data_IF_798387673981
#
_entry.id   IF_798387673981
#
_cell.length_a   1.000
_cell.length_b   1.000
_cell.length_c   1.000
_cell.angle_alpha   90.00
_cell.angle_beta   90.00
_cell.angle_gamma   90.00
#
_symmetry.space_group_name_H-M   'P 1'
#
loop_
_entity.id
_entity.type
_entity.pdbx_description
1 polymer ?
#
# COMPACT_ATOMS: atom_id res chain seq x y z
N UNK A 1 -5.53 -14.76 -9.09
CA UNK A 1 -5.74 -13.06 -8.90
C UNK A 1 -4.59 -12.08 -9.40
N UNK A 2 -4.73 -11.22 -10.26
CA UNK A 2 -3.45 -10.53 -10.89
C UNK A 2 -4.17 -9.25 -10.26
N UNK A 3 -3.28 -8.25 -10.62
CA UNK A 3 -3.30 -7.17 -10.43
C UNK A 3 -3.56 -6.53 -11.57
N UNK A 4 -4.80 -5.17 -11.68
CA UNK A 4 -5.05 -4.64 -12.41
C UNK A 4 -4.25 -3.30 -12.77
N UNK A 5 -4.35 -2.85 -11.49
CA UNK A 5 -3.63 -1.37 -11.46
C UNK A 5 -2.49 -0.86 -10.58
N UNK A 6 -1.97 -0.68 -10.53
CA UNK A 6 -0.76 -0.24 -9.37
C UNK A 6 -0.53 2.01 -9.32
N UNK A 7 -1.03 2.34 -8.33
CA UNK A 7 -0.95 3.30 -8.00
C UNK A 7 0.21 4.04 -7.08
N UNK A 8 1.29 5.00 -7.62
CA UNK A 8 2.36 5.10 -6.03
C UNK A 8 2.53 6.76 -6.61
N UNK A 9 2.27 7.56 -5.44
CA UNK A 9 2.79 8.53 -4.70
C UNK A 9 3.83 9.03 -3.98
N UNK A 10 4.24 10.09 -3.83
CA UNK A 10 5.69 10.21 -3.29
C UNK A 10 5.00 11.57 -2.77
N UNK A 11 5.56 11.69 -1.54
CA UNK A 11 5.47 12.91 -0.30
C UNK A 11 6.96 13.07 0.34
N UNK A 12 7.22 14.44 0.08
CA UNK A 12 8.91 14.88 1.96
C UNK A 12 7.50 14.70 2.76
N UNK A 13 8.62 14.59 3.91
CA UNK A 13 8.62 14.98 5.17
C UNK A 13 7.04 15.87 5.64
N UNK A 14 7.56 17.09 4.65
CA UNK A 14 6.70 17.93 5.08
C UNK A 14 5.20 17.99 4.34
N UNK A 15 4.94 16.94 3.18
CA UNK A 15 3.43 16.20 3.23
C UNK A 15 3.53 16.97 1.29
N UNK A 16 4.53 17.62 0.82
CA UNK A 16 4.64 17.90 0.00
C UNK A 16 4.56 17.00 -1.16
N UNK A 17 4.32 17.38 -2.95
CA UNK A 17 4.85 16.56 -3.72
C UNK A 17 5.88 16.70 -4.25
N UNK A 18 7.41 16.24 -4.79
CA UNK A 18 7.98 16.75 -5.13
C UNK A 18 7.67 17.04 -6.63
N UNK A 19 8.52 18.47 -7.58
CA UNK A 19 8.18 18.40 -8.85
C UNK A 19 9.27 17.77 -9.73
N UNK A 20 8.97 17.73 -10.76
CA UNK A 20 7.77 18.11 -11.91
C UNK A 20 6.56 16.93 -11.56
N UNK A 21 6.55 15.94 -10.43
CA UNK A 21 5.44 15.42 -10.27
C UNK A 21 6.16 13.99 -9.73
N UNK A 22 5.21 13.24 -9.03
CA UNK A 22 5.42 12.15 -8.31
C UNK A 22 4.30 11.10 -7.91
N UNK A 23 3.55 11.28 -9.22
CA UNK A 23 2.14 9.79 -9.01
C UNK A 23 2.69 8.91 -10.51
N UNK A 24 2.49 7.82 -9.99
CA UNK A 24 2.52 6.82 -11.40
C UNK A 24 1.15 5.97 -11.33
N UNK A 25 0.75 5.80 -12.41
CA UNK A 25 -0.34 4.85 -12.63
C UNK A 25 0.38 3.61 -13.37
N UNK A 26 0.78 2.12 -13.10
CA UNK A 26 0.94 1.34 -14.03
C UNK A 26 -0.01 0.46 -14.12
N UNK A 27 -0.52 0.17 -15.54
CA UNK A 27 -1.55 -0.36 -16.02
C UNK A 27 -0.86 -1.79 -16.08
N UNK A 28 -1.47 -2.91 -15.74
CA UNK A 28 -0.99 -4.24 -16.29
C UNK A 28 -1.66 -5.38 -17.52
N UNK A 29 -1.02 -6.01 -17.86
CA UNK A 29 -1.45 -6.78 -19.26
C UNK A 29 -2.04 -8.12 -18.33
N UNK A 30 -1.63 -8.63 -17.17
CA UNK A 30 -2.30 -9.73 -16.84
C UNK A 30 -2.81 -10.69 -16.43
N UNK A 31 -4.29 -9.33 -16.05
CA UNK A 31 -5.70 -9.63 -15.69
C UNK A 31 -6.63 -9.71 -16.94
N UNK A 32 -7.02 -10.79 -16.76
CA UNK A 32 -8.38 -10.83 -17.88
C UNK A 32 -9.53 -10.83 -17.42
N UNK A 33 -10.65 -10.21 -17.37
CA UNK A 33 -12.02 -9.92 -17.16
C UNK A 33 -12.60 -11.24 -17.42
N UNK A 34 -12.78 -11.81 -18.78
CA UNK A 34 -13.06 -13.17 -18.99
C UNK A 34 -12.84 -14.21 -18.76
N UNK A 35 -11.49 -14.65 -18.15
CA UNK A 35 -10.87 -15.73 -17.09
C UNK A 35 -10.45 -15.89 -16.36
N UNK A 36 -10.10 -14.58 -15.45
CA UNK A 36 -10.23 -14.40 -14.11
C UNK A 36 -10.87 -14.51 -13.23
N UNK A 37 -11.24 -15.22 -12.32
CA UNK A 37 -11.91 -14.58 -10.63
C UNK A 37 -12.09 -13.24 -10.54
N UNK A 38 -13.50 -12.59 -11.05
CA UNK A 38 -13.66 -11.50 -10.35
C UNK A 38 -15.11 -11.17 -10.01
N UNK A 39 -15.26 -10.32 -9.51
CA UNK A 39 -17.18 -9.39 -9.09
C UNK A 39 -17.62 -9.22 -9.99
N UNK A 40 -18.56 -9.65 -10.95
CA UNK A 40 -19.05 -8.64 -12.34
C UNK A 40 -19.46 -7.22 -11.72
N UNK A 41 -19.90 -7.16 -10.56
CA UNK A 41 -19.83 -5.83 -9.85
C UNK A 41 -18.81 -4.73 -10.20
N UNK A 42 -17.33 -4.94 -9.45
CA UNK A 42 -16.18 -4.67 -9.28
C UNK A 42 -15.74 -4.41 -10.93
N UNK A 43 -16.02 -5.22 -12.06
CA UNK A 43 -15.58 -4.91 -13.05
C UNK A 43 -16.62 -4.11 -13.87
N UNK A 44 -17.82 -4.17 -13.60
CA UNK A 44 -18.70 -2.74 -14.27
C UNK A 44 -17.98 -1.26 -13.62
N UNK A 45 -17.80 -1.54 -12.46
CA UNK A 45 -17.75 -0.53 -11.34
C UNK A 45 -16.10 -0.03 -12.11
N UNK A 46 -15.29 -0.57 -12.63
CA UNK A 46 -13.94 -0.32 -12.87
C UNK A 46 -14.06 0.19 -14.43
N UNK A 47 -14.99 -0.50 -15.38
CA UNK A 47 -15.32 -0.19 -16.80
C UNK A 47 -15.96 1.44 -16.72
N UNK A 48 -16.62 1.44 -15.65
CA UNK A 48 -17.61 3.07 -15.61
C UNK A 48 -16.18 4.12 -15.10
N UNK A 49 -15.45 3.66 -14.27
CA UNK A 49 -14.53 4.25 -13.94
C UNK A 49 -13.02 4.44 -15.10
N UNK A 50 -13.41 4.27 -16.15
CA UNK A 50 -12.62 4.57 -17.31
C UNK A 50 -11.45 3.42 -17.33
N UNK A 51 -11.14 2.76 -16.62
CA UNK A 51 -10.60 0.89 -16.82
C UNK A 51 -10.89 0.52 -18.53
N UNK A 52 -10.09 0.37 -19.16
CA UNK A 52 -10.04 -0.54 -20.34
C UNK A 52 -9.04 -1.41 -20.62
N UNK A 53 -9.87 -2.80 -19.97
CA UNK A 53 -9.58 -3.92 -19.91
C UNK A 53 -8.52 -4.62 -21.16
N UNK A 54 -9.08 -4.12 -22.25
CA UNK A 54 -8.73 -4.77 -23.64
C UNK A 54 -7.44 -3.90 -23.76
N UNK A 55 -7.37 -2.31 -23.97
CA UNK A 55 -6.44 -1.88 -24.04
C UNK A 55 -4.78 -2.09 -22.82
N UNK A 56 -5.35 -2.77 -21.62
CA UNK A 56 -4.39 -3.06 -20.48
C UNK A 56 -3.56 -4.70 -21.01
N UNK A 57 -4.70 -5.09 -21.60
CA UNK A 57 -3.98 -6.28 -22.12
C UNK A 57 -3.02 -6.20 -23.27
N UNK A 58 -3.44 -5.23 -24.16
CA UNK A 58 -2.78 -5.15 -25.36
C UNK A 58 -1.14 -4.40 -25.09
N UNK A 59 -1.21 -3.36 -24.43
CA UNK A 59 -0.75 -2.57 -23.82
C UNK A 59 0.28 -2.41 -22.87
N UNK A 60 -0.45 -2.72 -21.48
CA UNK A 60 0.31 -2.79 -20.01
C UNK A 60 1.04 -3.69 -20.03
N UNK A 61 1.77 -2.94 -18.65
CA UNK A 61 2.72 -3.98 -18.65
C UNK A 61 2.70 -4.84 -17.96
N UNK A 62 3.85 -5.82 -18.32
CA UNK A 62 4.04 -7.07 -17.70
C UNK A 62 4.06 -6.98 -16.01
N UNK A 63 3.56 -7.71 -15.41
CA UNK A 63 3.77 -7.53 -13.57
C UNK A 63 4.96 -8.04 -13.21
N UNK A 64 5.36 -9.22 -13.93
CA UNK A 64 6.86 -9.22 -13.24
C UNK A 64 8.36 -8.44 -13.77
N UNK A 65 8.35 -8.02 -15.16
CA UNK A 65 8.77 -6.40 -15.01
C UNK A 65 8.95 -5.46 -14.08
N UNK A 66 7.23 -5.32 -14.00
CA UNK A 66 7.29 -3.77 -12.81
C UNK A 66 8.10 -4.72 -11.80
N UNK A 67 7.53 -5.99 -11.36
CA UNK A 67 8.09 -6.21 -9.95
C UNK A 67 9.47 -6.32 -9.81
N UNK A 68 10.40 -5.97 -10.77
CA UNK A 68 11.76 -6.32 -10.27
C UNK A 68 11.74 -4.46 -10.22
N UNK A 69 11.45 -3.45 -11.15
CA UNK A 69 11.60 -2.19 -10.91
C UNK A 69 11.04 -1.71 -9.61
N UNK A 70 9.64 -2.01 -9.34
CA UNK A 70 9.01 -1.45 -7.89
C UNK A 70 10.04 -1.90 -6.80
N UNK A 71 10.67 -3.25 -7.06
CA UNK A 71 11.33 -3.86 -5.66
C UNK A 71 12.21 -2.95 -5.54
N UNK A 72 13.59 -2.79 -6.60
CA UNK A 72 14.69 -1.63 -6.52
C UNK A 72 14.22 -0.65 -6.31
N UNK A 73 13.24 0.09 -6.99
CA UNK A 73 13.23 1.54 -6.37
C UNK A 73 12.35 2.17 -5.19
N UNK A 74 11.50 1.23 -4.81
CA UNK A 74 10.63 1.64 -4.01
C UNK A 74 11.20 0.62 -2.75
N UNK A 75 11.34 -0.35 -2.67
CA UNK A 75 11.69 -0.72 -1.05
C UNK A 75 13.06 -1.57 -1.11
N UNK A 76 13.86 -1.50 -2.17
CA UNK A 76 15.58 -1.35 -1.74
C UNK A 76 16.18 0.00 -1.50
N UNK A 77 16.03 1.14 -1.38
CA UNK A 77 16.36 2.21 -0.79
C UNK A 77 16.67 2.22 -0.11
N UNK A 78 17.97 2.71 -0.04
CA UNK A 78 18.38 3.18 1.34
C UNK A 78 17.87 3.99 2.59
N UNK A 79 16.77 5.09 2.15
CA UNK A 79 16.28 5.66 3.32
C UNK A 79 15.08 5.08 3.91
N UNK A 80 14.40 5.70 4.85
CA UNK A 80 13.57 4.91 5.43
C UNK A 80 12.09 5.38 5.51
N UNK A 81 11.74 5.35 3.99
CA UNK A 81 10.27 5.17 3.55
C UNK A 81 8.88 4.84 4.43
N UNK A 82 8.24 5.66 4.26
CA UNK A 82 6.64 5.55 4.83
C UNK A 82 6.02 5.41 3.72
N UNK A 83 5.34 3.64 3.96
CA UNK A 83 4.38 3.17 3.23
C UNK A 83 2.75 3.63 4.07
N UNK A 84 1.65 4.15 3.15
CA UNK A 84 0.45 4.77 3.46
C UNK A 84 -0.11 4.29 2.21
N UNK A 85 -1.30 3.32 3.44
CA UNK A 85 -2.53 2.75 2.38
C UNK A 85 -3.68 3.14 3.13
N UNK A 86 -5.20 3.02 2.12
CA UNK A 86 -6.35 2.78 3.05
C UNK A 86 -7.31 1.67 2.65
N UNK A 87 -7.47 1.03 3.84
CA UNK A 87 -8.00 -0.47 3.34
C UNK A 87 -6.87 -1.17 2.52
N UNK A 88 -5.66 -1.35 2.99
CA UNK A 88 -5.43 -1.81 2.08
C UNK A 88 -4.49 -3.26 1.89
N UNK A 89 -5.09 -3.83 2.84
CA UNK A 89 -4.64 -5.55 3.14
C UNK A 89 -4.47 -6.22 1.59
N UNK A 90 -5.32 -6.41 0.82
CA UNK A 90 -5.71 -6.83 -0.64
C UNK A 90 -4.45 -6.19 -1.47
N UNK A 91 -4.18 -4.73 -1.41
CA UNK A 91 -3.13 -4.31 -2.59
C UNK A 91 -2.15 -4.34 -1.84
N UNK A 92 -1.39 -4.84 -0.42
CA UNK A 92 -0.50 -5.33 0.23
C UNK A 92 -0.29 -6.41 -0.33
N UNK A 93 -1.43 -7.43 0.04
CA UNK A 93 -1.06 -8.63 -0.53
C UNK A 93 -0.61 -8.86 -2.17
N UNK A 94 -1.28 -8.09 -2.83
CA UNK A 94 -1.10 -8.35 -4.43
C UNK A 94 0.58 -7.57 -4.87
N UNK A 95 0.95 -7.18 -3.95
CA UNK A 95 1.96 -6.35 -4.33
C UNK A 95 3.46 -7.33 -3.91
N UNK A 96 2.90 -7.61 -3.04
CA UNK A 96 3.82 -8.81 -2.01
C UNK A 96 3.90 -9.68 -3.45
N UNK A 97 3.28 -10.67 -3.35
CA UNK A 97 2.71 -11.52 -4.96
C UNK A 97 3.43 -11.10 -6.03
N UNK A 98 2.98 -9.96 -6.38
CA UNK A 98 3.91 -9.77 -7.53
C UNK A 98 5.44 -9.48 -7.20
N UNK A 99 6.48 -9.01 -6.27
CA UNK A 99 7.17 -9.03 -5.95
C UNK A 99 8.07 -10.49 -5.59
N UNK A 100 7.09 -11.03 -4.53
CA UNK A 100 7.86 -12.58 -4.31
C UNK A 100 7.84 -13.64 -5.31
N UNK A 101 6.59 -13.76 -6.30
CA UNK A 101 6.37 -14.75 -7.11
C UNK A 101 5.68 -15.92 -6.84
N UNK A 102 5.62 -16.27 -5.16
CA UNK A 102 5.33 -16.80 -4.43
C UNK A 102 3.86 -16.53 -4.14
N UNK A 103 2.91 -18.02 -4.00
CA UNK A 103 1.98 -17.90 -3.20
C UNK A 103 2.39 -17.39 -1.84
N UNK A 104 1.33 -16.65 -1.23
CA UNK A 104 0.93 -15.80 -0.24
C UNK A 104 0.77 -16.71 1.42
N UNK A 105 1.57 -16.22 1.95
CA UNK A 105 1.55 -17.34 3.18
C UNK A 105 0.23 -17.48 3.98
N UNK A 106 0.26 -19.06 4.71
CA UNK A 106 -1.08 -19.77 4.90
C UNK A 106 -1.29 -19.12 6.05
N UNK A 107 -0.51 -18.76 7.01
CA UNK A 107 -1.05 -17.80 8.06
C UNK A 107 -1.14 -16.17 8.26
N UNK A 108 -1.80 -15.52 9.22
CA UNK A 108 -2.00 -14.15 9.44
C UNK A 108 -0.37 -13.71 9.90
N UNK A 109 0.12 -14.31 10.90
CA UNK A 109 1.37 -14.26 11.17
C UNK A 109 2.53 -14.30 10.39
N UNK A 110 2.72 -15.15 9.79
CA UNK A 110 3.90 -15.13 8.64
C UNK A 110 3.33 -14.23 7.58
N UNK A 111 2.03 -13.78 6.89
CA UNK A 111 1.88 -12.93 6.51
C UNK A 111 2.48 -11.24 7.11
N UNK A 112 1.62 -10.96 8.03
CA UNK A 112 2.38 -9.71 8.90
C UNK A 112 3.61 -9.61 8.78
N UNK A 113 4.75 -10.79 8.92
CA UNK A 113 5.88 -11.21 9.15
C UNK A 113 6.56 -10.34 7.97
N UNK A 114 5.94 -10.83 6.72
CA UNK A 114 6.50 -10.75 5.48
C UNK A 114 6.06 -9.01 5.09
N UNK A 115 4.98 -8.40 5.66
CA UNK A 115 4.85 -7.53 5.23
C UNK A 115 5.47 -6.27 6.08
N UNK A 116 6.38 -6.54 7.44
CA UNK A 116 7.44 -5.89 8.01
C UNK A 116 8.49 -5.88 7.44
N UNK A 117 9.04 -7.17 6.39
CA UNK A 117 10.05 -7.92 6.02
C UNK A 117 10.22 -6.75 4.62
N UNK A 118 8.83 -6.84 4.13
CA UNK A 118 9.43 -5.76 2.82
C UNK A 118 9.03 -4.16 3.21
N UNK A 119 7.89 -3.90 3.29
CA UNK A 119 7.56 -2.76 3.75
C UNK A 119 8.21 -1.71 5.12
N UNK A 120 8.64 -2.16 5.83
CA UNK A 120 9.12 -1.73 7.27
C UNK A 120 7.90 -1.27 7.83
N UNK A 121 7.48 -0.03 8.03
CA UNK A 121 6.65 1.00 8.72
C UNK A 121 5.78 0.84 7.16
N UNK A 122 4.62 0.56 7.55
CA UNK A 122 3.47 0.49 6.73
C UNK A 122 2.12 0.96 7.30
N UNK A 123 1.12 2.54 7.12
CA UNK A 123 0.61 2.66 7.72
C UNK A 123 -1.03 2.38 7.09
N UNK A 124 -1.90 2.10 8.00
CA UNK A 124 -3.31 2.02 7.00
C UNK A 124 -4.31 3.27 7.72
N UNK A 125 -4.55 4.09 7.06
CA UNK A 125 -5.01 5.22 7.21
C UNK A 125 -6.56 4.61 7.94
N UNK A 126 -7.05 3.90 6.99
CA UNK A 126 -8.85 3.14 8.00
C UNK A 126 -8.75 2.30 9.09
N UNK A 127 -7.24 2.06 9.77
CA UNK A 127 -7.07 1.46 10.93
C UNK A 127 -7.12 2.92 11.54
N UNK A 128 -6.08 3.47 11.22
CA UNK A 128 -5.67 4.85 12.07
C UNK A 128 -6.86 5.41 12.60
N UNK A 129 -7.58 5.97 11.47
CA UNK A 129 -9.20 6.74 11.46
C UNK A 129 -9.96 6.36 12.48
N UNK A 130 -9.98 4.59 12.93
CA UNK A 130 -10.35 4.82 13.82
C UNK A 130 -10.10 4.75 15.43
N UNK A 131 -9.40 5.60 15.86
CA UNK A 131 -8.85 6.20 17.20
C UNK A 131 -8.30 7.51 16.90
N UNK A 132 -9.09 7.83 15.89
CA UNK A 132 -8.83 9.57 15.61
C UNK A 132 -10.18 10.28 15.87
N UNK A 133 -10.67 11.25 16.68
CA UNK A 133 -11.65 11.66 17.09
C UNK A 133 -12.31 12.06 15.59
N UNK A 134 -13.37 11.96 15.57
CA UNK A 134 -14.50 13.01 14.62
C UNK A 134 -14.60 12.44 13.49
N UNK A 135 -13.59 11.15 13.18
CA UNK A 135 -13.41 9.76 11.69
C UNK A 135 -13.97 9.10 12.01
N UNK A 136 -14.76 9.14 12.73
CA UNK A 136 -16.59 7.68 12.93
C UNK A 136 -15.79 6.50 12.66
N UNK A 137 -14.85 6.44 13.84
CA UNK A 137 -14.34 5.02 13.93
C UNK A 137 -13.81 4.35 13.07
N UNK A 138 -13.18 5.04 11.75
CA UNK A 138 -12.93 4.14 10.45
C UNK A 138 -14.28 3.07 9.92
N UNK A 139 -15.08 4.09 9.99
CA UNK A 139 -16.63 3.08 9.26
C UNK A 139 -16.61 3.99 8.07
N UNK A 140 -15.17 4.76 7.47
CA UNK A 140 -15.97 4.95 6.76
C UNK A 140 -15.02 4.90 4.90
N UNK A 141 -15.62 4.78 3.91
CA UNK A 141 -14.41 5.10 2.33
C UNK A 141 -13.67 5.65 2.55
N UNK A 142 -12.45 5.94 1.80
CA UNK A 142 -11.77 6.96 1.46
C UNK A 142 -12.32 8.52 1.23
N UNK A 143 -13.55 8.23 0.22
CA UNK A 143 -14.12 9.32 -0.27
C UNK A 143 -14.98 10.01 1.11
N UNK A 144 -15.19 8.82 1.87
CA UNK A 144 -16.33 9.75 3.01
C UNK A 144 -14.84 10.31 4.28
N UNK A 145 -13.91 9.69 4.30
CA UNK A 145 -12.91 10.42 4.73
C UNK A 145 -12.17 11.84 4.30
N UNK A 146 -11.98 11.90 2.56
CA UNK A 146 -11.95 12.92 2.64
C UNK A 146 -12.55 14.32 2.55
N UNK A 147 -13.67 13.87 2.40
CA UNK A 147 -15.02 14.90 3.17
C UNK A 147 -15.24 15.46 4.25
N UNK A 148 -15.15 14.28 5.48
CA UNK A 148 -14.38 14.77 6.78
C UNK A 148 -13.63 15.85 7.32
N UNK A 149 -12.27 15.66 6.08
CA UNK A 149 -11.44 16.36 5.94
C UNK A 149 -11.79 17.69 5.23
N UNK A 150 -12.50 18.28 4.51
CA UNK A 150 -12.67 19.07 3.49
C UNK A 150 -11.59 19.33 2.32
N UNK A 151 -11.43 17.78 2.02
CA UNK A 151 -10.31 17.48 0.73
C UNK A 151 -10.39 16.69 0.11
N UNK A 152 -10.74 17.92 -1.32
CA UNK A 152 -11.34 17.24 -2.77
C UNK A 152 -10.21 17.51 -3.78
N UNK A 153 -9.29 16.11 -3.86
CA UNK A 153 -8.64 15.82 -4.82
C UNK A 153 -8.55 16.18 -6.38
N UNK A 154 -8.08 16.55 -7.51
CA UNK A 154 -8.69 17.37 -8.55
C UNK A 154 -8.13 15.69 -9.18
N UNK A 155 -9.14 14.78 -10.25
CA UNK A 155 -9.11 13.86 -10.87
C UNK A 155 -10.10 12.77 -10.88
N UNK A 156 -10.03 11.26 -11.52
CA UNK A 156 -10.65 10.54 -12.06
C UNK A 156 -10.47 9.46 -11.00
N UNK A 157 -11.65 9.61 -9.91
CA UNK A 157 -11.80 8.36 -9.00
C UNK A 157 -11.71 7.17 -10.01
N UNK A 158 -11.54 5.94 -8.34
CA UNK A 158 -11.21 4.31 -8.94
C UNK A 158 -9.72 4.25 -10.13
N UNK A 159 -9.08 5.39 -10.07
CA UNK A 159 -7.84 5.40 -10.74
C UNK A 159 -6.65 5.31 -9.47
N UNK A 160 -5.90 4.37 -9.62
CA UNK A 160 -4.83 3.87 -8.79
C UNK A 160 -4.04 5.19 -8.36
N UNK A 161 -3.97 5.59 -9.59
CA UNK A 161 -3.11 7.13 -9.28
C UNK A 161 -3.44 8.02 -8.39
N UNK A 162 -4.89 8.23 -8.63
CA UNK A 162 -5.89 9.40 -7.60
C UNK A 162 -5.59 9.22 -6.64
N UNK A 163 -6.34 7.87 -6.27
CA UNK A 163 -6.51 7.25 -5.11
C UNK A 163 -5.31 7.51 -4.11
N UNK A 164 -4.44 6.56 -4.65
CA UNK A 164 -2.71 7.23 -4.29
C UNK A 164 -2.31 8.34 -3.72
N UNK A 165 -2.71 9.77 -4.75
CA UNK A 165 -2.42 11.45 -3.75
C UNK A 165 -3.08 11.19 -2.73
N UNK A 166 -4.48 11.44 -3.49
CA UNK A 166 -5.85 11.28 -2.47
C UNK A 166 -5.20 10.51 -0.72
N UNK A 167 -4.58 9.08 -0.56
CA UNK A 167 -4.32 8.57 0.30
C UNK A 167 -3.29 9.30 1.19
N UNK A 168 -2.03 10.05 0.35
CA UNK A 168 -1.04 10.63 0.65
C UNK A 168 -1.02 11.95 1.43
N UNK A 169 -2.06 12.24 0.66
CA UNK A 169 -2.72 13.50 1.10
C UNK A 169 -3.18 13.63 2.35
N UNK A 170 -4.18 12.71 2.42
CA UNK A 170 -5.43 12.44 3.60
C UNK A 170 -4.06 12.40 5.09
N UNK A 171 -3.21 11.50 4.40
CA UNK A 171 -2.50 11.38 5.70
C UNK A 171 -1.71 12.33 6.17
N UNK A 172 -1.06 13.63 5.53
CA UNK A 172 -0.02 14.66 5.59
C UNK A 172 -1.46 15.53 6.24
N UNK A 173 -2.11 15.21 5.98
CA UNK A 173 -3.75 16.27 6.78
C UNK A 173 -4.37 16.04 7.62
N UNK A 174 -4.31 14.72 8.08
CA UNK A 174 -4.37 14.27 9.84
C UNK A 174 -3.35 14.23 10.36
N UNK A 175 -1.78 14.47 10.04
CA UNK A 175 -0.63 14.55 10.75
C UNK A 175 -0.92 16.23 11.24
N UNK A 176 -1.07 17.09 9.93
CA UNK A 176 -1.78 18.27 10.45
C UNK A 176 -2.49 19.37 11.60
N UNK A 177 -3.81 18.61 11.28
CA UNK A 177 -5.38 18.60 12.42
C UNK A 177 -3.95 17.34 14.08
N UNK A 178 -3.27 17.39 13.79
CA UNK A 178 -2.31 16.40 15.30
C UNK A 178 -3.07 15.59 15.95
N UNK A 179 -3.72 14.40 14.77
CA UNK A 179 -3.74 12.97 14.92
C UNK A 179 -2.65 12.32 14.78
N UNK A 180 -2.87 11.34 16.11
CA UNK A 180 -1.37 10.22 15.64
C UNK A 180 -1.63 9.44 14.83
N UNK A 181 -1.08 9.92 13.58
CA UNK A 181 -1.19 9.07 12.42
C UNK A 181 0.28 7.97 12.56
N UNK A 182 1.45 8.26 12.86
CA UNK A 182 2.08 8.03 13.07
C UNK A 182 2.83 6.90 14.62
N UNK A 183 2.05 6.90 15.15
CA UNK A 183 2.33 5.96 16.40
C UNK A 183 2.53 4.77 16.39
N UNK A 184 3.79 4.38 16.91
CA UNK A 184 4.32 3.16 16.83
C UNK A 184 3.60 2.22 17.03
N UNK A 185 2.29 1.82 17.44
CA UNK A 185 1.19 0.95 17.61
C UNK A 185 0.16 0.78 16.34
N UNK A 186 0.29 1.69 15.20
CA UNK A 186 -0.68 1.79 14.29
C UNK A 186 0.60 1.02 13.09
N UNK A 187 1.99 1.39 13.29
CA UNK A 187 2.76 0.78 12.36
C UNK A 187 2.97 -0.85 12.21
N UNK A 188 2.80 -0.75 10.57
CA UNK A 188 3.14 -2.49 10.02
C UNK A 188 1.17 -3.04 10.64
N UNK A 189 0.28 -2.20 10.98
CA UNK A 189 -1.00 -3.46 11.26
C UNK A 189 -2.02 -2.09 10.33
N UNK A 190 -2.40 -3.41 9.77
CA UNK A 190 -3.39 -3.23 8.45
C UNK A 190 -4.87 -3.50 8.75
N UNK A 191 -5.60 -3.15 8.16
CA UNK A 191 -6.97 -2.47 8.67
C UNK A 191 -7.84 -4.42 8.05
N UNK A 192 -8.33 -5.40 9.55
CA UNK A 192 -8.86 -6.21 8.96
C UNK A 192 -8.20 -7.74 9.41
N UNK A 193 -6.87 -7.12 9.94
CA UNK A 193 -6.13 -8.72 10.71
C UNK A 193 -5.12 -7.70 12.01
N UNK A 194 -5.98 -6.49 12.47
CA UNK A 194 -5.51 -5.85 13.61
C UNK A 194 -5.31 -6.83 14.78
N UNK A 195 -6.32 -7.37 15.01
CA UNK A 195 -6.38 -8.29 16.38
C UNK A 195 -4.85 -9.04 16.81
N UNK A 196 -4.44 -9.54 15.31
CA UNK A 196 -3.79 -10.84 15.57
C UNK A 196 -2.20 -10.06 15.76
N UNK A 197 -2.26 -9.01 15.11
CA UNK A 197 -0.76 -8.17 14.76
C UNK A 197 -0.05 -7.64 16.35
N UNK A 198 -1.24 -7.57 17.67
CA UNK A 198 -0.58 -6.90 19.07
C UNK A 198 -0.17 -8.22 19.60
N UNK A 199 -0.53 -9.35 19.56
CA UNK A 199 -0.37 -9.77 20.69
C UNK A 199 1.11 -10.44 20.34
N UNK A 200 1.79 -10.53 19.05
CA UNK A 200 3.34 -10.74 18.90
C UNK A 200 3.89 -9.46 19.19
N UNK A 201 3.52 -8.70 19.16
CA UNK A 201 4.12 -6.89 19.84
C UNK A 201 5.09 -7.56 21.46
N UNK A 202 4.05 -7.66 22.18
CA UNK A 202 4.57 -8.51 23.49
C UNK A 202 5.93 -9.08 24.08
N UNK A 203 6.10 -9.93 22.74
CA UNK A 203 7.33 -10.87 23.19
C UNK A 203 8.67 -10.76 22.46
N UNK A 204 8.69 -9.72 21.40
CA UNK A 204 9.94 -9.13 20.56
C UNK A 204 10.47 -7.74 21.10
N UNK A 205 10.21 -7.51 22.07
CA UNK A 205 10.82 -5.97 22.88
C UNK A 205 12.45 -6.19 22.89
N UNK A 206 12.78 -7.35 22.88
CA UNK A 206 13.92 -8.05 23.40
C UNK A 206 14.93 -8.15 22.22
N UNK A 207 15.49 -7.52 21.14
CA UNK A 207 16.48 -7.44 20.36
C UNK A 207 16.85 -6.36 19.63
N UNK A 208 17.34 -5.11 20.76
CA UNK A 208 17.70 -3.46 20.43
C UNK A 208 19.42 -4.29 20.03
N UNK A 209 19.85 -4.46 19.00
CA UNK A 209 20.94 -4.85 18.36
C UNK A 209 21.24 -4.07 17.10
N UNK A 210 21.47 -2.46 17.41
CA UNK A 210 21.49 -1.50 16.30
C UNK A 210 22.32 -1.79 15.15
N UNK A 211 21.63 -2.46 14.34
CA UNK A 211 22.15 -2.32 12.80
C UNK A 211 21.13 -1.09 11.86
N UNK A 212 22.05 -0.46 10.88
CA UNK A 212 21.07 0.11 9.95
C UNK A 212 20.41 -0.59 9.39
N UNK A 213 18.93 -0.03 9.37
CA UNK A 213 17.41 -0.64 8.47
C UNK A 213 17.44 -0.70 7.31
N UNK A 214 18.54 -0.11 6.31
CA UNK A 214 19.04 -0.70 4.88
C UNK A 214 19.57 -1.58 4.75
N UNK A 215 20.39 -2.19 5.61
CA UNK A 215 21.17 -3.50 5.49
C UNK A 215 20.18 -4.42 5.78
N UNK A 216 19.29 -4.65 6.62
CA UNK A 216 18.91 -5.52 7.36
C UNK A 216 17.62 -5.77 5.91
N UNK A 217 17.48 -4.94 5.15
CA UNK A 217 16.03 -4.87 4.04
C UNK A 217 16.59 -5.93 2.96
N UNK A 218 18.49 -5.24 2.46
CA UNK A 218 18.66 -6.07 1.73
C UNK A 218 19.16 -7.53 1.69
N UNK A 219 19.85 -7.55 2.75
CA UNK A 219 19.73 -9.02 3.84
C UNK A 219 18.41 -9.94 3.42
N UNK A 220 17.36 -9.62 4.09
CA UNK A 220 16.78 -10.23 4.02
C UNK A 220 16.06 -10.19 2.73
N UNK A 221 15.90 -9.63 1.67
CA UNK A 221 15.22 -9.82 0.32
C UNK A 221 16.31 -10.79 -0.35
N UNK A 222 17.77 -10.50 -0.32
CA UNK A 222 18.50 -11.48 -1.12
C UNK A 222 18.31 -13.06 -0.34
N UNK A 223 18.22 -13.15 1.04
CA UNK A 223 17.43 -14.65 1.57
C UNK A 223 16.34 -14.87 1.13
N UNK A 224 15.36 -14.49 0.13
CA UNK A 224 14.08 -14.37 -0.07
C UNK A 224 14.28 -15.05 -1.49
N UNK A 225 15.56 -14.96 -2.39
CA UNK A 225 15.68 -15.01 -3.83
C UNK A 225 15.15 -13.64 -4.58
N UNK A 226 14.85 -12.85 -3.99
CA UNK A 226 15.02 -11.21 -4.94
C UNK A 226 16.48 -10.78 -4.50
N UNK A 227 17.18 -11.59 -5.26
CA UNK A 227 18.66 -10.64 -5.45
C UNK A 227 18.58 -9.63 -6.61
N UNK A 228 19.44 -8.22 -5.39
CA UNK A 228 19.24 -7.05 -6.52
C UNK A 228 20.08 -7.03 -7.27
#
# INVERSE_FOLDING_TARGET
MHLIQLGVALFDEGGNTPWPGCCWQFNFSDFDPDVDASSPDSIELLTQSGHDFQQYRRHGIDARRCAYLVCVKLFCQPYSSKYVTFHGLYDVAFVIKMITRAPLPNTLNEFSDLVRTIFGQIYDLKYISRFCGGLRRGEIGLVGLSRLLNFEPVGIRHQAAYDSLLIGALFNEMKQRRHNVEDDRSASVLYGIENRCVENRRTRMIDRRGWPYARRQQHRLAAMGLAV
#
